data_IF_332354739815
#
_entry.id   IF_332354739815
#
_cell.length_a   1.000
_cell.length_b   1.000
_cell.length_c   1.000
_cell.angle_alpha   90.00
_cell.angle_beta   90.00
_cell.angle_gamma   90.00
#
_symmetry.space_group_name_H-M   'P 1'
#
loop_
_entity.id
_entity.type
_entity.pdbx_description
1 polymer ?
#
# COMPACT_ATOMS: atom_id res chain seq x y z
N UNK A 1 1.33 28.85 9.03
CA UNK A 1 1.20 27.99 7.96
C UNK A 1 -0.23 26.93 8.03
N UNK A 2 -0.83 27.22 6.89
CA UNK A 2 -1.94 26.29 6.50
C UNK A 2 -1.64 24.53 6.46
N UNK A 3 -2.71 24.04 7.26
CA UNK A 3 -2.43 23.07 7.51
C UNK A 3 -2.86 22.61 6.06
N UNK A 4 -2.09 21.49 5.50
CA UNK A 4 -2.37 20.68 4.37
C UNK A 4 -4.19 20.37 4.10
N UNK A 5 -4.81 21.04 3.51
CA UNK A 5 -6.36 20.04 3.73
C UNK A 5 -6.18 18.99 2.50
N UNK A 6 -6.58 17.56 3.13
CA UNK A 6 -6.09 16.44 3.19
C UNK A 6 -8.00 15.73 2.08
N UNK A 7 -7.79 15.05 1.27
CA UNK A 7 -9.11 14.93 0.34
C UNK A 7 -10.31 14.70 1.28
N UNK A 8 -10.02 13.55 1.89
CA UNK A 8 -11.33 13.30 3.05
C UNK A 8 -12.10 14.23 3.78
N UNK A 9 -11.09 15.26 3.59
CA UNK A 9 -12.01 16.50 4.48
C UNK A 9 -12.21 17.58 3.60
N UNK A 10 -12.19 17.40 2.16
CA UNK A 10 -12.86 18.19 1.41
C UNK A 10 -13.88 17.84 0.81
N UNK A 11 -15.04 18.88 1.00
CA UNK A 11 -16.23 18.95 0.26
C UNK A 11 -16.68 17.90 -0.92
N UNK A 12 -16.95 17.58 -1.40
CA UNK A 12 -17.47 17.29 -3.14
C UNK A 12 -17.51 18.34 -3.52
N UNK A 13 -18.45 19.44 -3.30
CA UNK A 13 -18.40 20.81 -4.07
C UNK A 13 -17.08 21.82 -4.16
N UNK A 14 -16.02 21.06 -3.40
CA UNK A 14 -14.71 22.18 -3.31
C UNK A 14 -13.79 21.25 -3.90
N UNK A 15 -14.18 20.08 -4.87
CA UNK A 15 -12.95 19.49 -5.65
C UNK A 15 -12.05 19.97 -6.15
N UNK A 16 -12.80 20.06 -7.30
CA UNK A 16 -12.44 20.94 -8.48
C UNK A 16 -11.29 21.82 -7.88
N UNK A 17 -11.38 23.01 -6.95
CA UNK A 17 -10.98 23.74 -6.03
C UNK A 17 -9.56 23.01 -5.68
N UNK A 18 -9.71 22.12 -4.71
CA UNK A 18 -8.43 20.98 -4.69
C UNK A 18 -7.40 20.42 -5.53
N UNK A 19 -8.11 20.05 -6.52
CA UNK A 19 -7.06 19.66 -7.63
C UNK A 19 -6.72 20.87 -8.07
N UNK A 20 -6.98 21.99 -8.25
CA UNK A 20 -6.87 22.96 -8.83
C UNK A 20 -5.36 23.60 -8.13
N UNK A 21 -5.69 23.68 -6.39
CA UNK A 21 -4.31 24.42 -5.65
C UNK A 21 -3.66 23.40 -5.14
N UNK A 22 -4.04 21.99 -4.92
CA UNK A 22 -2.80 21.09 -4.40
C UNK A 22 -2.62 19.74 -5.04
N UNK A 23 -3.11 19.65 -6.05
CA UNK A 23 -3.10 18.13 -7.31
C UNK A 23 -1.99 19.09 -8.46
N UNK A 24 -2.33 20.29 -8.84
CA UNK A 24 -2.16 20.54 -10.52
C UNK A 24 -0.30 21.57 -10.09
N UNK A 25 0.64 20.50 -10.56
CA UNK A 25 1.35 21.42 -10.36
C UNK A 25 2.17 22.87 -11.27
N UNK A 26 2.53 23.76 -10.47
CA UNK A 26 3.17 25.08 -10.82
C UNK A 26 3.62 24.86 -12.36
N UNK A 27 3.61 25.51 -13.63
CA UNK A 27 3.65 25.91 -14.80
C UNK A 27 5.34 25.72 -14.47
N UNK A 28 5.76 27.07 -14.08
CA UNK A 28 7.32 26.77 -14.05
C UNK A 28 8.17 25.86 -13.55
N UNK A 29 7.94 25.13 -12.40
CA UNK A 29 8.22 24.02 -11.65
C UNK A 29 8.18 23.13 -12.48
N UNK A 30 7.64 22.55 -13.99
CA UNK A 30 7.40 21.22 -14.70
C UNK A 30 8.02 21.74 -15.87
N UNK A 31 8.18 23.08 -16.03
CA UNK A 31 9.42 23.90 -16.85
C UNK A 31 10.84 23.54 -16.73
N UNK A 32 10.71 23.49 -15.36
CA UNK A 32 12.53 23.57 -14.86
C UNK A 32 12.97 22.02 -14.91
N UNK A 33 11.47 20.77 -14.38
CA UNK A 33 11.78 19.42 -14.58
C UNK A 33 12.04 18.81 -16.17
N UNK A 34 11.50 19.74 -17.12
CA UNK A 34 11.49 19.27 -18.26
C UNK A 34 12.55 19.80 -18.87
N UNK A 35 12.95 20.53 -18.61
CA UNK A 35 14.83 20.90 -19.33
C UNK A 35 15.51 20.11 -18.51
N UNK A 36 15.60 19.49 -17.18
CA UNK A 36 16.55 19.25 -17.07
C UNK A 36 16.51 17.74 -17.80
N UNK A 37 15.75 17.09 -18.09
CA UNK A 37 15.02 15.89 -18.43
C UNK A 37 15.37 16.18 -19.93
N UNK A 38 14.84 17.41 -20.80
CA UNK A 38 15.19 17.30 -21.95
C UNK A 38 17.26 17.26 -22.21
N UNK A 39 18.39 17.31 -21.27
CA UNK A 39 19.47 17.06 -21.41
C UNK A 39 19.29 15.51 -21.75
N UNK A 40 19.06 14.96 -20.48
CA UNK A 40 18.85 13.05 -20.87
C UNK A 40 18.31 12.93 -22.11
N UNK A 41 16.98 13.74 -22.66
CA UNK A 41 16.82 13.39 -24.18
C UNK A 41 17.46 13.88 -24.96
N UNK A 42 18.44 14.61 -24.94
CA UNK A 42 19.92 14.92 -26.25
C UNK A 42 20.76 14.38 -25.72
N UNK A 43 21.38 13.53 -24.42
CA UNK A 43 22.64 12.80 -24.71
C UNK A 43 21.80 11.64 -25.41
N UNK A 44 20.88 10.75 -24.92
CA UNK A 44 20.35 9.82 -25.49
C UNK A 44 20.63 9.77 -27.28
N UNK A 45 20.09 10.81 -27.71
CA UNK A 45 19.92 10.68 -29.29
C UNK A 45 21.56 11.12 -29.86
N UNK A 46 22.14 11.80 -29.08
CA UNK A 46 23.71 12.03 -29.44
C UNK A 46 24.25 10.98 -29.36
N UNK A 47 24.59 10.47 -28.29
CA UNK A 47 25.38 9.37 -28.00
C UNK A 47 25.26 7.85 -28.92
N UNK A 48 26.51 7.17 -29.06
CA UNK A 48 26.74 5.85 -29.75
C UNK A 48 26.96 4.68 -28.94
N UNK A 49 26.36 4.26 -28.73
CA UNK A 49 26.17 2.95 -28.21
C UNK A 49 27.00 1.93 -29.04
N UNK A 50 28.48 1.81 -28.47
CA UNK A 50 29.29 0.15 -29.21
C UNK A 50 29.15 -0.85 -28.58
N UNK A 51 28.21 -1.94 -29.08
CA UNK A 51 28.34 -2.83 -28.17
C UNK A 51 28.16 -4.01 -29.25
N UNK A 52 28.86 -5.19 -28.90
CA UNK A 52 28.96 -6.59 -29.66
C UNK A 52 27.64 -7.27 -29.76
N UNK A 53 26.21 -6.50 -29.76
CA UNK A 53 24.85 -7.28 -29.82
C UNK A 53 24.32 -6.96 -30.65
N UNK A 54 24.19 -7.73 -32.12
CA UNK A 54 23.21 -7.71 -33.05
C UNK A 54 24.42 -7.59 -34.06
N UNK A 55 23.47 -7.35 -35.18
CA UNK A 55 24.48 -7.42 -36.73
C UNK A 55 24.69 -5.80 -36.83
N UNK A 56 23.48 -5.23 -35.41
CA UNK A 56 24.47 -3.70 -36.15
C UNK A 56 25.40 -3.61 -35.30
N UNK A 57 27.01 -3.21 -35.37
CA UNK A 57 28.41 -3.08 -34.49
C UNK A 57 27.65 -1.78 -34.00
N UNK A 58 27.06 -0.53 -34.17
CA UNK A 58 26.32 0.43 -33.65
C UNK A 58 25.27 0.94 -33.13
N UNK A 59 24.76 0.45 -32.03
CA UNK A 59 23.36 0.87 -31.41
C UNK A 59 22.98 2.25 -31.71
N UNK A 60 21.65 2.65 -31.76
CA UNK A 60 21.17 4.24 -32.42
C UNK A 60 20.00 4.33 -31.39
N UNK A 61 19.58 5.18 -31.19
CA UNK A 61 18.08 5.44 -30.41
C UNK A 61 17.67 6.48 -31.63
N UNK A 62 16.53 5.82 -31.98
CA UNK A 62 15.74 6.10 -33.58
C UNK A 62 14.71 7.03 -32.80
N UNK A 63 14.20 6.94 -31.09
CA UNK A 63 13.54 7.78 -31.02
C UNK A 63 13.28 7.70 -28.94
N UNK A 64 12.83 8.72 -28.73
CA UNK A 64 12.86 8.95 -27.23
C UNK A 64 11.48 9.43 -26.88
N UNK A 65 10.52 8.76 -25.75
CA UNK A 65 9.30 9.19 -25.67
C UNK A 65 9.15 9.17 -24.39
N UNK A 66 8.62 10.24 -23.63
CA UNK A 66 7.73 10.78 -22.61
C UNK A 66 7.03 10.11 -22.51
N UNK A 67 7.10 9.71 -21.12
CA UNK A 67 5.77 8.37 -20.83
C UNK A 67 5.20 9.25 -19.52
N UNK A 68 4.01 7.78 -18.78
CA UNK A 68 3.79 8.21 -17.52
C UNK A 68 2.90 8.89 -17.30
N UNK A 69 2.68 10.00 -15.81
CA UNK A 69 2.38 11.20 -15.77
C UNK A 69 2.90 12.56 -16.54
N UNK A 70 4.04 12.75 -16.34
CA UNK A 70 5.00 13.70 -17.13
C UNK A 70 4.13 13.66 -19.37
N UNK A 71 4.21 12.43 -19.82
CA UNK A 71 3.71 11.90 -21.18
C UNK A 71 2.08 12.24 -21.22
N UNK A 72 1.72 11.98 -20.57
CA UNK A 72 0.34 12.22 -20.99
C UNK A 72 -0.86 13.14 -19.72
N UNK A 73 0.18 14.15 -19.49
CA UNK A 73 -0.47 15.21 -18.85
C UNK A 73 -1.22 15.12 -17.19
N UNK A 74 -1.22 13.89 -16.44
CA UNK A 74 -1.84 13.85 -15.45
C UNK A 74 -0.56 14.12 -14.07
N UNK A 75 0.21 14.72 -14.23
CA UNK A 75 1.43 14.86 -13.15
C UNK A 75 0.98 15.88 -12.20
N UNK A 76 0.87 14.43 -10.71
CA UNK A 76 0.67 15.14 -9.80
C UNK A 76 1.74 16.51 -9.36
N UNK A 77 1.14 17.49 -8.20
CA UNK A 77 2.49 18.58 -7.91
C UNK A 77 3.66 18.34 -6.98
N UNK A 78 3.52 17.12 -6.43
CA UNK A 78 4.48 15.77 -6.08
C UNK A 78 4.98 15.04 -6.54
N UNK A 79 5.14 14.91 -8.10
CA UNK A 79 5.74 13.58 -8.56
C UNK A 79 6.78 14.15 -8.91
N UNK A 80 8.38 13.41 -8.53
CA UNK A 80 9.48 13.87 -9.03
C UNK A 80 10.09 12.73 -10.13
N UNK A 81 9.21 11.92 -10.37
CA UNK A 81 9.86 10.66 -11.21
C UNK A 81 9.22 11.14 -12.75
N UNK A 82 10.07 10.71 -13.70
CA UNK A 82 9.86 11.10 -15.38
C UNK A 82 10.38 9.73 -15.80
N UNK A 83 9.37 9.41 -16.47
CA UNK A 83 9.85 7.77 -17.17
C UNK A 83 10.10 8.24 -18.97
N UNK A 84 10.84 7.60 -19.34
CA UNK A 84 11.32 7.63 -20.99
C UNK A 84 11.43 5.94 -21.27
N UNK A 85 10.67 5.88 -22.80
CA UNK A 85 10.92 4.80 -22.92
C UNK A 85 11.97 5.59 -24.80
N UNK A 86 12.84 4.22 -24.42
CA UNK A 86 13.99 4.92 -25.74
C UNK A 86 14.08 3.49 -27.13
N UNK A 87 13.31 3.84 -28.24
CA UNK A 87 13.49 2.96 -29.16
C UNK A 87 14.63 2.92 -29.52
N UNK A 88 15.57 1.85 -30.11
CA UNK A 88 16.79 1.17 -30.27
C UNK A 88 17.05 0.63 -31.65
N UNK A 89 17.82 0.72 -32.17
CA UNK A 89 18.18 0.15 -33.74
C UNK A 89 18.41 -0.82 -33.64
N UNK A 90 19.15 -1.77 -32.32
CA UNK A 90 19.48 -2.92 -32.47
C UNK A 90 18.08 -4.01 -32.69
N UNK A 91 16.83 -3.57 -31.77
CA UNK A 91 15.15 -4.38 -31.81
C UNK A 91 15.12 -4.50 -32.87
N UNK A 92 14.95 -5.51 -33.60
CA UNK A 92 14.40 -5.98 -34.89
C UNK A 92 12.69 -6.43 -34.57
N UNK A 93 13.03 -7.24 -33.53
CA UNK A 93 11.87 -8.06 -33.08
C UNK A 93 11.70 -8.06 -31.33
N UNK A 94 10.28 -8.24 -30.67
CA UNK A 94 10.18 -8.55 -29.45
C UNK A 94 11.04 -9.56 -28.65
N UNK A 95 11.74 -10.69 -29.17
CA UNK A 95 12.46 -11.86 -29.21
C UNK A 95 13.76 -10.97 -28.81
N UNK A 96 14.33 -10.27 -29.85
CA UNK A 96 15.58 -9.35 -29.61
C UNK A 96 15.79 -8.53 -28.42
N UNK A 97 13.72 -7.81 -28.36
CA UNK A 97 13.91 -7.33 -27.12
C UNK A 97 14.46 -8.16 -25.82
N UNK A 98 13.48 -9.13 -25.46
CA UNK A 98 14.21 -9.90 -24.43
C UNK A 98 15.23 -10.53 -24.31
N UNK A 99 16.28 -10.93 -25.38
CA UNK A 99 17.33 -11.54 -25.35
C UNK A 99 18.14 -10.58 -24.99
N UNK A 100 18.29 -9.15 -25.25
CA UNK A 100 18.99 -7.82 -25.26
C UNK A 100 18.67 -7.08 -24.37
N UNK A 101 17.97 -7.20 -23.69
CA UNK A 101 17.29 -6.01 -22.95
C UNK A 101 18.34 -5.72 -21.41
N UNK A 102 18.95 -6.27 -20.93
CA UNK A 102 20.05 -6.31 -20.08
C UNK A 102 20.91 -5.89 -20.41
N UNK A 103 21.64 -6.36 -21.20
CA UNK A 103 23.30 -5.83 -21.79
C UNK A 103 22.77 -4.91 -21.93
N UNK A 104 21.76 -4.16 -22.90
CA UNK A 104 21.40 -2.78 -23.37
C UNK A 104 21.09 -1.92 -22.06
N UNK A 105 20.33 -2.12 -21.22
CA UNK A 105 20.33 -1.38 -20.24
C UNK A 105 21.51 -0.92 -19.19
N UNK A 106 22.64 -2.16 -19.36
CA UNK A 106 23.85 -2.04 -18.42
C UNK A 106 25.04 -1.19 -19.39
N UNK A 107 24.63 -0.96 -21.15
CA UNK A 107 25.65 -0.38 -21.74
C UNK A 107 25.32 1.40 -21.38
N UNK A 108 24.08 1.58 -21.09
CA UNK A 108 23.48 3.04 -21.16
C UNK A 108 23.61 3.15 -19.53
N UNK A 109 23.76 2.58 -18.99
CA UNK A 109 24.00 2.68 -17.82
C UNK A 109 25.53 3.35 -17.62
N UNK A 110 26.39 2.44 -18.41
CA UNK A 110 27.93 2.88 -18.54
C UNK A 110 28.43 3.71 -18.76
N UNK A 111 27.58 4.72 -20.22
CA UNK A 111 27.55 5.07 -21.13
C UNK A 111 27.26 6.73 -20.02
N UNK A 112 25.80 6.63 -19.45
CA UNK A 112 25.87 7.89 -18.23
C UNK A 112 26.72 8.54 -17.28
N UNK A 113 27.54 7.76 -16.75
CA UNK A 113 29.06 8.12 -16.44
C UNK A 113 30.06 8.65 -16.91
N UNK A 114 29.57 8.77 -18.42
CA UNK A 114 31.12 9.23 -19.18
C UNK A 114 30.30 10.83 -19.87
N UNK A 115 28.92 10.84 -19.85
CA UNK A 115 28.58 12.12 -19.69
C UNK A 115 28.09 13.48 -18.99
N UNK A 116 29.54 14.60 -19.13
CA UNK A 116 29.58 15.30 -18.50
C UNK A 116 28.37 16.46 -18.69
N UNK A 117 27.17 16.34 -18.89
CA UNK A 117 26.36 16.84 -18.93
C UNK A 117 25.34 16.80 -17.99
N UNK A 118 25.41 15.30 -17.99
CA UNK A 118 24.46 14.67 -16.76
C UNK A 118 25.27 14.94 -15.41
N UNK A 119 26.19 14.86 -15.61
CA UNK A 119 27.32 15.02 -14.02
C UNK A 119 27.05 16.80 -13.98
N UNK A 120 26.85 17.17 -14.52
CA UNK A 120 26.39 19.05 -14.39
C UNK A 120 25.05 18.86 -13.57
N UNK A 121 24.62 17.95 -13.64
CA UNK A 121 23.46 17.85 -13.04
C UNK A 121 23.19 17.26 -12.16
N UNK A 122 24.17 16.66 -11.44
CA UNK A 122 24.06 15.75 -10.25
C UNK A 122 23.75 14.59 -10.28
N UNK A 123 24.59 13.86 -11.09
CA UNK A 123 23.72 12.56 -11.60
C UNK A 123 24.40 11.28 -10.21
N UNK A 124 23.31 10.85 -9.76
CA UNK A 124 23.39 9.95 -8.68
C UNK A 124 22.43 8.93 -8.25
N UNK A 125 23.01 8.23 -7.80
CA UNK A 125 21.92 6.57 -7.50
C UNK A 125 21.50 5.88 -9.12
N UNK A 126 22.73 5.60 -9.74
CA UNK A 126 21.88 4.51 -10.96
C UNK A 126 22.34 3.35 -10.56
N UNK A 127 21.31 3.15 -10.90
CA UNK A 127 20.79 1.53 -11.12
C UNK A 127 19.88 0.71 -12.11
N UNK A 128 19.45 -0.81 -11.92
CA UNK A 128 18.91 -1.25 -13.01
C UNK A 128 18.07 -2.15 -12.36
N UNK A 129 16.83 -1.33 -11.75
CA UNK A 129 15.78 -1.91 -11.19
C UNK A 129 14.72 -3.28 -11.91
N UNK A 130 15.29 -4.28 -11.55
CA UNK A 130 14.35 -5.49 -11.60
C UNK A 130 12.93 -5.37 -11.92
N UNK A 131 12.43 -5.77 -12.90
CA UNK A 131 10.61 -5.47 -12.81
C UNK A 131 10.10 -6.07 -14.57
N UNK A 132 9.07 -5.52 -14.96
CA UNK A 132 8.43 -5.77 -16.12
C UNK A 132 8.41 -4.94 -16.86
N UNK A 133 8.91 -4.18 -17.57
CA UNK A 133 10.40 -5.26 -17.90
C UNK A 133 11.53 -3.95 -16.98
N UNK A 134 12.41 -5.22 -16.89
CA UNK A 134 13.29 -4.24 -16.30
C UNK A 134 14.22 -2.70 -16.61
N UNK A 135 14.13 -1.93 -15.40
CA UNK A 135 14.74 -0.41 -16.12
C UNK A 135 15.36 0.06 -15.35
N UNK A 136 16.05 1.47 -16.11
CA UNK A 136 17.20 1.85 -15.77
C UNK A 136 16.75 2.88 -14.57
N UNK A 137 17.16 3.23 -13.43
CA UNK A 137 16.69 4.23 -12.71
C UNK A 137 18.26 5.27 -12.17
N UNK A 138 17.70 6.60 -11.81
CA UNK A 138 18.72 7.34 -11.55
C UNK A 138 17.98 8.67 -11.24
N UNK A 139 18.85 9.75 -10.11
CA UNK A 139 18.63 10.81 -10.04
C UNK A 139 19.52 11.95 -10.89
N UNK A 140 18.64 13.32 -10.87
CA UNK A 140 19.19 14.62 -11.86
C UNK A 140 18.95 15.54 -11.10
N UNK A 141 19.47 16.66 -10.77
CA UNK A 141 18.71 18.33 -9.89
C UNK A 141 18.78 19.01 -10.95
N UNK A 142 17.63 20.00 -10.70
CA UNK A 142 17.11 20.91 -11.73
C UNK A 142 18.10 22.45 -11.52
N UNK A 143 18.45 22.60 -12.29
CA UNK A 143 19.24 23.97 -12.73
C UNK A 143 18.88 25.02 -11.77
N UNK A 144 18.16 25.38 -11.50
CA UNK A 144 17.82 26.70 -10.54
C UNK A 144 17.34 26.40 -9.03
N UNK A 145 16.47 25.42 -8.84
CA UNK A 145 16.04 24.54 -7.69
C UNK A 145 16.76 23.82 -6.71
N UNK A 146 17.78 23.34 -7.72
CA UNK A 146 18.28 21.79 -7.28
C UNK A 146 17.54 20.80 -6.64
N UNK A 147 16.22 20.67 -7.35
CA UNK A 147 15.50 19.47 -7.04
C UNK A 147 15.71 18.33 -7.79
N UNK A 148 15.64 17.12 -6.41
CA UNK A 148 16.15 15.86 -6.87
C UNK A 148 14.99 15.59 -7.60
N UNK A 149 15.16 15.03 -9.26
CA UNK A 149 14.16 14.35 -10.34
C UNK A 149 14.75 12.66 -10.28
N UNK A 150 13.89 11.36 -10.13
CA UNK A 150 13.99 10.45 -10.84
C UNK A 150 13.36 10.45 -11.76
N UNK A 151 14.25 9.83 -12.91
CA UNK A 151 14.76 9.80 -13.78
C UNK A 151 14.57 7.72 -14.35
N UNK A 152 13.42 7.25 -15.26
CA UNK A 152 13.55 5.77 -15.20
C UNK A 152 13.55 5.62 -17.08
N UNK A 153 14.31 5.06 -17.32
CA UNK A 153 14.80 4.51 -18.82
C UNK A 153 14.14 3.44 -18.83
N UNK A 154 13.23 2.89 -20.11
CA UNK A 154 13.00 1.74 -20.68
C UNK A 154 13.75 1.51 -21.67
N UNK A 155 14.10 0.51 -22.70
CA UNK A 155 14.89 0.12 -23.80
C UNK A 155 13.53 -0.25 -24.14
N UNK A 156 13.00 -0.34 -26.06
CA UNK A 156 11.81 -0.89 -26.37
C UNK A 156 12.05 -0.96 -28.14
N UNK A 157 11.27 -1.82 -28.30
CA UNK A 157 11.19 -2.14 -30.16
C UNK A 157 10.57 -1.68 -30.58
N UNK A 158 11.08 -0.89 -31.07
CA UNK A 158 9.82 0.11 -31.99
C UNK A 158 9.05 -1.06 -32.98
N UNK A 159 8.51 -1.62 -32.77
CA UNK A 159 6.85 -2.19 -33.45
C UNK A 159 6.20 -1.44 -33.97
N UNK A 160 5.70 0.36 -33.20
CA UNK A 160 4.81 0.98 -34.33
C UNK A 160 5.42 2.04 -34.97
N UNK A 161 5.75 1.80 -36.60
CA UNK A 161 6.09 2.02 -37.70
C UNK A 161 5.49 3.71 -37.38
N UNK A 162 6.06 4.79 -38.46
CA UNK A 162 5.33 6.46 -38.48
C UNK A 162 3.89 6.39 -38.68
N UNK A 163 3.19 5.92 -37.52
CA UNK A 163 1.76 6.06 -37.47
C UNK A 163 1.18 7.23 -37.25
N UNK A 164 0.50 7.98 -37.67
CA UNK A 164 -0.38 8.89 -37.30
C UNK A 164 -1.06 8.77 -35.78
N UNK A 165 -1.10 9.94 -35.00
CA UNK A 165 -1.42 9.37 -33.61
C UNK A 165 -2.94 9.23 -33.83
N UNK A 166 -3.28 8.34 -33.24
CA UNK A 166 -4.48 7.41 -32.89
C UNK A 166 -5.03 6.31 -34.10
N UNK A 167 -3.97 6.24 -35.29
CA UNK A 167 -4.64 4.89 -35.93
C UNK A 167 -4.67 3.59 -35.44
N UNK A 168 -5.13 2.78 -35.85
CA UNK A 168 -5.24 1.36 -34.80
C UNK A 168 -3.65 0.36 -35.99
N UNK A 169 -3.17 -0.25 -34.75
CA UNK A 169 -1.69 -0.83 -35.57
C UNK A 169 -2.27 -1.73 -36.16
N UNK A 170 -1.62 -2.50 -37.44
CA UNK A 170 -1.72 -3.34 -37.82
C UNK A 170 -1.72 -4.94 -37.16
N UNK A 171 -2.88 -5.58 -37.53
CA UNK A 171 -2.95 -6.97 -36.49
C UNK A 171 -1.74 -7.69 -36.70
N UNK A 172 -0.91 -7.85 -37.19
CA UNK A 172 0.44 -8.26 -37.67
C UNK A 172 1.06 -8.56 -36.39
N UNK A 173 1.14 -6.83 -35.85
CA UNK A 173 2.28 -6.53 -34.91
C UNK A 173 1.67 -7.06 -33.41
N UNK A 174 0.53 -7.42 -33.38
CA UNK A 174 -0.21 -8.11 -31.89
C UNK A 174 0.22 -9.50 -32.47
N UNK A 175 -0.19 -9.89 -33.52
CA UNK A 175 -0.22 -11.46 -34.00
C UNK A 175 1.69 -11.82 -33.82
N UNK A 176 2.80 -11.18 -34.04
CA UNK A 176 4.29 -11.03 -33.56
C UNK A 176 4.01 -11.37 -32.01
N UNK A 177 3.69 -10.55 -31.38
CA UNK A 177 3.68 -9.91 -29.59
C UNK A 177 3.68 -11.05 -29.04
N UNK A 178 2.43 -11.91 -29.62
CA UNK A 178 1.60 -12.97 -29.14
C UNK A 178 2.68 -14.21 -29.56
N UNK A 179 3.30 -14.01 -30.57
CA UNK A 179 4.13 -15.57 -31.12
C UNK A 179 5.75 -15.39 -30.39
N UNK A 180 5.67 -13.87 -29.76
CA UNK A 180 6.69 -13.95 -29.04
C UNK A 180 6.87 -14.79 -27.83
N UNK A 181 6.13 -14.73 -27.15
CA UNK A 181 5.76 -15.48 -26.22
C UNK A 181 6.50 -15.25 -24.29
N UNK A 182 6.79 -13.94 -24.21
CA UNK A 182 6.89 -13.16 -23.50
C UNK A 182 5.91 -13.10 -22.12
N UNK A 183 6.60 -12.56 -21.26
CA UNK A 183 5.68 -13.11 -19.65
C UNK A 183 4.83 -11.57 -20.06
N UNK A 184 3.43 -11.49 -19.48
CA UNK A 184 2.65 -10.52 -19.91
C UNK A 184 2.71 -8.99 -19.35
N UNK A 185 3.12 -8.31 -20.25
CA UNK A 185 3.50 -6.89 -19.73
C UNK A 185 5.29 -6.30 -20.47
N UNK A 186 5.56 -7.17 -20.77
CA UNK A 186 6.93 -6.93 -20.50
C UNK A 186 7.22 -6.34 -21.83
N UNK A 187 6.65 -6.63 -22.61
CA UNK A 187 6.56 -5.09 -24.09
C UNK A 187 6.12 -4.51 -24.35
N UNK A 188 5.40 -3.79 -22.78
CA UNK A 188 4.24 -2.92 -22.85
C UNK A 188 4.66 -1.27 -23.36
N UNK A 189 6.41 -1.39 -23.44
CA UNK A 189 6.98 -0.10 -23.58
C UNK A 189 7.11 -0.25 -24.85
N UNK A 190 6.76 -0.90 -26.02
CA UNK A 190 6.50 -0.78 -27.38
C UNK A 190 5.56 -0.64 -27.99
N UNK A 191 4.36 -0.34 -27.30
CA UNK A 191 3.45 0.56 -27.56
C UNK A 191 2.76 1.73 -26.29
N UNK A 192 3.97 2.33 -25.50
CA UNK A 192 3.98 3.46 -24.82
C UNK A 192 2.95 4.52 -25.48
N UNK A 193 3.55 4.83 -26.53
CA UNK A 193 2.49 5.90 -27.63
C UNK A 193 1.38 6.16 -27.33
N UNK A 194 0.38 4.60 -27.51
CA UNK A 194 -0.74 4.14 -27.34
C UNK A 194 -1.06 4.59 -26.65
N UNK A 195 -0.57 4.07 -25.63
CA UNK A 195 -0.62 4.14 -23.84
C UNK A 195 -1.04 5.66 -23.76
N UNK A 196 0.51 6.40 -23.81
CA UNK A 196 0.17 8.04 -23.90
C UNK A 196 -0.97 8.27 -24.12
N UNK A 197 -1.01 8.29 -25.43
CA UNK A 197 -2.43 8.69 -26.55
C UNK A 197 -3.66 8.63 -25.88
N UNK A 198 -3.61 7.38 -25.44
CA UNK A 198 -5.27 7.34 -24.96
C UNK A 198 -5.19 8.14 -23.76
N UNK A 199 -4.61 8.14 -23.18
CA UNK A 199 -4.76 9.61 -22.06
C UNK A 199 -4.90 10.95 -22.42
N UNK A 200 -3.51 11.08 -23.10
CA UNK A 200 -3.05 12.49 -23.25
C UNK A 200 -4.28 13.08 -24.37
N UNK A 201 -4.92 12.55 -24.90
CA UNK A 201 -5.82 13.32 -25.75
C UNK A 201 -7.39 13.82 -25.19
N UNK A 202 -7.33 13.20 -23.82
CA UNK A 202 -8.84 13.14 -23.29
C UNK A 202 -9.65 14.58 -22.77
N UNK A 203 -10.46 14.88 -22.61
CA UNK A 203 -10.75 16.30 -22.25
C UNK A 203 -10.20 17.12 -20.46
N UNK A 204 -9.92 18.46 -20.45
CA UNK A 204 -9.16 18.45 -19.48
C UNK A 204 -9.95 18.43 -17.99
N UNK A 205 -11.34 18.32 -17.69
CA UNK A 205 -12.01 17.98 -17.00
C UNK A 205 -11.85 16.69 -16.57
N UNK A 206 -11.31 15.43 -17.52
CA UNK A 206 -11.15 14.15 -17.36
C UNK A 206 -9.65 13.97 -16.58
N UNK A 207 -8.19 14.91 -17.11
CA UNK A 207 -7.64 14.93 -16.50
C UNK A 207 -7.45 15.14 -15.13
N UNK A 208 -8.07 16.22 -14.66
CA UNK A 208 -8.41 16.65 -13.38
C UNK A 208 -9.10 15.53 -12.66
N UNK A 209 -10.09 14.66 -12.72
CA UNK A 209 -10.95 13.32 -12.26
C UNK A 209 -9.39 12.49 -12.43
N UNK A 210 -8.66 11.99 -13.15
CA UNK A 210 -7.49 11.29 -13.13
C UNK A 210 -6.48 11.76 -12.29
N UNK A 211 -6.28 13.22 -11.86
CA UNK A 211 -5.40 13.61 -10.79
C UNK A 211 -6.16 13.16 -9.43
N UNK A 212 -7.27 13.28 -9.24
CA UNK A 212 -7.76 13.08 -8.35
C UNK A 212 -7.33 11.70 -7.91
N UNK A 213 -7.90 11.10 -8.44
CA UNK A 213 -8.21 8.88 -8.93
C UNK A 213 -6.63 8.85 -8.31
N UNK A 214 -5.41 9.38 -8.96
CA UNK A 214 -4.24 8.78 -9.04
C UNK A 214 -3.82 9.67 -7.15
N UNK A 215 -4.44 10.68 -6.47
CA UNK A 215 -3.69 11.46 -5.28
C UNK A 215 -4.19 10.55 -4.39
N UNK A 216 -5.70 10.11 -4.82
CA UNK A 216 -6.13 9.32 -3.57
C UNK A 216 -5.75 7.86 -3.45
N UNK A 217 -4.86 7.46 -4.64
CA UNK A 217 -4.66 6.07 -4.79
C UNK A 217 -3.44 6.12 -3.95
N UNK A 218 -2.42 6.63 -4.13
CA UNK A 218 -1.13 7.41 -3.60
C UNK A 218 -1.01 7.92 -2.40
N UNK A 219 -2.16 8.49 -1.98
CA UNK A 219 -2.11 8.03 -0.42
C UNK A 219 -2.68 7.17 0.16
N UNK A 220 -1.46 6.72 0.21
CA UNK A 220 -1.22 5.46 1.17
C UNK A 220 -2.45 4.96 2.61
N UNK A 221 -3.67 4.31 2.27
CA UNK A 221 -5.17 4.41 2.44
C UNK A 221 -4.64 4.91 4.42
N UNK A 222 -5.07 6.05 4.25
CA UNK A 222 -5.03 6.94 5.41
C UNK A 222 -5.48 6.25 6.65
N UNK A 223 -5.11 5.88 7.94
CA UNK A 223 -5.65 5.53 9.22
C UNK A 223 -6.83 6.31 9.60
N UNK A 224 -8.16 6.03 9.10
CA UNK A 224 -8.96 6.65 9.91
C UNK A 224 -9.29 6.45 11.26
N UNK A 225 -10.13 7.32 12.09
CA UNK A 225 -10.33 7.60 13.70
C UNK A 225 -11.71 6.37 13.60
N UNK A 226 -11.76 5.17 14.20
CA UNK A 226 -12.94 4.93 14.53
C UNK A 226 -13.27 4.58 15.86
N UNK A 227 -14.50 5.86 16.08
CA UNK A 227 -15.32 5.74 17.68
C UNK A 227 -15.52 4.38 17.91
N UNK A 228 -15.38 3.61 18.68
CA UNK A 228 -16.21 2.51 19.12
C UNK A 228 -16.79 3.00 20.33
N UNK A 229 -18.27 2.69 20.31
CA UNK A 229 -19.11 2.71 21.45
C UNK A 229 -19.35 1.46 22.14
N UNK A 230 -19.85 1.50 23.54
CA UNK A 230 -20.32 0.26 24.43
C UNK A 230 -20.94 0.70 25.25
N UNK A 231 -21.76 0.33 25.35
CA UNK A 231 -23.10 0.56 26.55
C UNK A 231 -22.31 0.38 28.15
N UNK A 232 -22.40 1.08 28.79
CA UNK A 232 -21.57 1.84 29.69
C UNK A 232 -20.59 1.73 29.92
N UNK A 233 -19.59 2.27 28.82
CA UNK A 233 -18.16 2.11 28.97
C UNK A 233 -17.69 3.67 28.01
N UNK A 234 -16.90 4.57 28.44
CA UNK A 234 -16.08 5.70 27.89
C UNK A 234 -16.45 5.14 26.09
N UNK A 235 -16.45 6.18 25.21
CA UNK A 235 -15.89 5.97 23.77
C UNK A 235 -14.66 5.50 23.86
N UNK A 236 -14.08 4.61 22.75
CA UNK A 236 -12.59 4.19 22.64
C UNK A 236 -12.63 4.76 21.05
N UNK A 237 -11.43 5.50 20.42
CA UNK A 237 -11.15 6.35 19.66
C UNK A 237 -9.62 5.21 18.98
N UNK A 238 -10.33 4.59 18.17
CA UNK A 238 -8.80 3.71 17.34
C UNK A 238 -8.85 4.56 15.92
N UNK A 239 -7.13 4.80 15.54
CA UNK A 239 -6.81 4.98 14.49
C UNK A 239 -6.64 3.58 13.88
N UNK A 240 -7.15 3.53 12.68
CA UNK A 240 -7.57 2.16 11.93
C UNK A 240 -7.30 2.22 10.43
N UNK A 241 -6.66 2.03 9.55
CA UNK A 241 -6.08 1.76 8.13
C UNK A 241 -7.27 0.42 7.47
N UNK A 242 -8.40 1.81 6.57
CA UNK A 242 -9.64 0.76 6.43
C UNK A 242 -9.82 -0.28 5.47
N UNK A 243 -8.18 -0.51 4.81
CA UNK A 243 -8.30 -1.90 4.19
C UNK A 243 -7.50 -3.33 4.93
N UNK A 244 -7.16 -3.24 5.91
CA UNK A 244 -6.77 -3.93 7.09
C UNK A 244 -8.19 -4.73 7.72
N UNK A 245 -8.27 -5.92 7.78
CA UNK A 245 -9.25 -6.33 8.18
C UNK A 245 -9.74 -6.02 9.42
N UNK A 246 -11.16 -6.12 9.74
CA UNK A 246 -12.08 -5.92 11.28
C UNK A 246 -11.57 -6.40 11.83
N UNK A 247 -10.62 -7.93 11.89
CA UNK A 247 -9.92 -8.79 13.21
C UNK A 247 -9.27 -7.71 13.88
N UNK A 248 -8.43 -6.70 12.62
CA UNK A 248 -7.32 -5.84 13.65
C UNK A 248 -7.70 -4.77 14.50
N UNK A 249 -9.48 -4.50 14.00
CA UNK A 249 -9.33 -3.72 14.86
C UNK A 249 -10.06 -4.07 15.81
N UNK A 250 -10.82 -5.48 16.42
CA UNK A 250 -11.04 -6.45 17.53
C UNK A 250 -9.98 -6.69 18.37
N UNK A 251 -8.48 -7.06 17.62
CA UNK A 251 -7.29 -7.42 18.23
C UNK A 251 -6.64 -6.40 18.72
N UNK A 252 -7.06 -4.83 18.37
CA UNK A 252 -6.67 -3.44 19.24
C UNK A 252 -7.27 -2.97 20.14
N UNK A 253 -8.78 -3.66 20.09
CA UNK A 253 -9.76 -3.18 21.29
C UNK A 253 -9.00 -4.06 22.39
N UNK A 254 -9.28 -5.29 21.95
CA UNK A 254 -8.79 -6.39 23.36
C UNK A 254 -7.44 -5.89 23.71
N UNK A 255 -6.33 -5.32 23.14
CA UNK A 255 -4.92 -5.35 23.40
C UNK A 255 -5.85 -3.72 24.69
N UNK A 256 -6.19 -3.00 24.14
CA UNK A 256 -6.56 -1.49 24.87
C UNK A 256 -7.56 -2.01 26.25
N UNK A 257 -8.48 -2.84 26.11
CA UNK A 257 -9.31 -3.02 27.21
C UNK A 257 -9.53 -4.29 28.16
N UNK A 258 -8.78 -5.62 27.23
CA UNK A 258 -9.03 -7.05 27.56
C UNK A 258 -10.66 -7.38 27.79
N UNK A 259 -11.45 -7.09 26.75
CA UNK A 259 -12.69 -7.71 26.42
C UNK A 259 -12.59 -9.59 26.11
N UNK A 260 -13.42 -9.73 26.89
CA UNK A 260 -12.81 -11.44 26.66
C UNK A 260 -14.10 -12.13 25.68
N UNK A 261 -15.24 -11.42 25.34
CA UNK A 261 -16.40 -11.91 25.13
C UNK A 261 -16.16 -12.35 23.65
N UNK A 262 -17.31 -12.96 22.68
CA UNK A 262 -17.51 -13.00 21.14
C UNK A 262 -17.79 -11.18 20.76
N UNK A 263 -17.24 -10.50 20.59
CA UNK A 263 -17.47 -9.26 19.76
C UNK A 263 -18.23 -9.08 18.77
N UNK A 264 -19.38 -8.86 18.46
CA UNK A 264 -20.10 -8.52 17.29
C UNK A 264 -19.92 -6.84 16.85
N UNK A 265 -19.07 -6.36 16.00
CA UNK A 265 -19.15 -4.75 15.56
C UNK A 265 -20.23 -4.74 14.60
N UNK A 266 -21.22 -3.21 14.98
CA UNK A 266 -22.33 -2.89 13.76
C UNK A 266 -21.19 -1.47 13.97
N UNK A 267 -22.12 -1.25 12.49
CA UNK A 267 -21.93 -0.42 11.78
C UNK A 267 -22.79 0.47 11.74
N UNK A 268 -22.93 1.86 12.52
CA UNK A 268 -24.15 2.72 12.76
C UNK A 268 -24.09 3.87 11.53
N UNK A 269 -24.98 3.42 10.20
CA UNK A 269 -25.44 4.21 9.87
C UNK A 269 -26.34 5.20 9.83
N UNK A 270 -26.99 6.57 9.82
CA UNK A 270 -27.86 7.94 10.28
C UNK A 270 -28.67 7.17 9.41
N UNK A 271 -29.87 6.35 10.07
CA UNK A 271 -31.21 6.31 9.50
C UNK A 271 -31.81 4.84 9.57
N UNK A 272 -31.36 3.80 10.62
CA UNK A 272 -32.03 2.70 10.86
C UNK A 272 -31.78 1.04 10.37
N UNK A 273 -30.48 1.08 10.10
CA UNK A 273 -30.03 -0.18 9.88
C UNK A 273 -28.38 -0.41 10.62
N UNK A 274 -28.49 -1.30 11.85
CA UNK A 274 -27.12 -1.59 11.83
C UNK A 274 -26.75 -2.57 11.42
N UNK A 275 -25.48 -2.45 10.67
CA UNK A 275 -25.04 -3.47 9.87
C UNK A 275 -23.95 -4.22 10.24
N UNK A 276 -23.69 -5.41 10.55
CA UNK A 276 -22.83 -6.37 11.21
C UNK A 276 -21.21 -6.51 10.24
N UNK A 277 -20.44 -6.08 10.91
CA UNK A 277 -19.25 -6.05 10.36
C UNK A 277 -18.49 -7.43 10.87
N UNK A 278 -18.37 -8.22 9.59
CA UNK A 278 -17.54 -9.46 9.42
C UNK A 278 -15.89 -9.35 9.49
N UNK A 279 -15.39 -9.79 10.76
CA UNK A 279 -14.05 -9.72 11.19
C UNK A 279 -13.14 -10.29 9.57
N UNK A 280 -13.72 -10.74 9.19
CA UNK A 280 -12.78 -11.07 7.60
C UNK A 280 -12.87 -10.16 6.40
N UNK A 281 -13.65 -9.23 6.64
CA UNK A 281 -13.81 -7.97 5.51
C UNK A 281 -13.13 -6.74 6.14
N UNK A 282 -12.26 -5.99 5.51
CA UNK A 282 -11.93 -4.75 5.76
C UNK A 282 -13.29 -3.42 5.87
N UNK A 283 -12.85 -2.60 6.25
CA UNK A 283 -14.09 -0.95 6.34
C UNK A 283 -14.23 -0.41 5.01
N UNK A 284 -13.17 -0.89 4.17
CA UNK A 284 -13.05 -0.24 2.61
C UNK A 284 -14.58 -1.52 1.99
N UNK A 285 -14.33 -2.77 2.09
CA UNK A 285 -15.46 -3.61 1.91
C UNK A 285 -17.02 -3.31 2.07
N UNK A 286 -16.84 -2.46 2.90
CA UNK A 286 -18.29 -1.62 3.44
C UNK A 286 -18.01 -0.39 2.90
N UNK A 287 -17.44 -0.17 2.13
CA UNK A 287 -17.42 1.23 1.78
C UNK A 287 -17.03 2.14 2.82
N UNK A 288 -16.51 1.93 4.08
CA UNK A 288 -15.89 2.83 4.81
C UNK A 288 -14.78 3.75 4.89
N UNK A 289 -14.58 4.94 4.53
CA UNK A 289 -13.10 5.74 3.97
C UNK A 289 -12.96 6.91 5.07
N UNK A 290 -14.07 7.29 5.82
CA UNK A 290 -13.41 8.36 6.71
C UNK A 290 -14.02 7.86 7.87
N UNK A 291 -14.01 8.64 9.32
CA UNK A 291 -14.02 8.87 10.39
C UNK A 291 -15.35 8.19 10.65
N UNK A 292 -15.69 7.41 11.42
CA UNK A 292 -16.97 6.95 11.33
C UNK A 292 -17.35 6.19 13.15
N UNK A 293 -18.38 6.25 13.56
CA UNK A 293 -19.00 4.94 14.75
C UNK A 293 -19.30 4.09 14.64
N UNK A 294 -18.95 2.94 15.63
CA UNK A 294 -19.39 1.50 15.39
C UNK A 294 -19.83 1.26 16.75
N UNK A 295 -20.48 -0.02 17.13
CA UNK A 295 -21.14 0.13 17.88
C UNK A 295 -20.40 -1.79 18.36
N UNK A 296 -20.21 -2.00 19.65
CA UNK A 296 -19.62 -3.16 20.01
C UNK A 296 -20.80 -3.51 20.22
N UNK A 297 -21.25 -5.09 20.47
CA UNK A 297 -21.86 -5.95 21.12
C UNK A 297 -20.87 -7.00 21.68
N UNK A 298 -20.99 -7.15 22.38
CA UNK A 298 -20.51 -8.43 23.21
C UNK A 298 -21.72 -9.48 23.39
N UNK A 299 -21.43 -10.79 22.96
CA UNK A 299 -22.55 -12.04 23.24
C UNK A 299 -22.21 -12.19 24.09
N UNK A 300 -22.09 -12.51 25.28
CA UNK A 300 -21.20 -13.33 26.47
C UNK A 300 -22.45 -14.61 26.22
N UNK A 301 -21.68 -15.45 25.58
CA UNK A 301 -22.34 -16.71 25.64
C UNK A 301 -21.30 -17.98 25.69
N UNK A 302 -20.68 -17.50 26.75
CA UNK A 302 -19.87 -19.03 27.42
C UNK A 302 -19.33 -19.00 29.36
N UNK A 303 -20.38 -17.98 29.38
CA UNK A 303 -20.04 -17.83 30.96
C UNK A 303 -20.53 -18.97 31.47
N UNK A 304 -19.25 -19.59 32.60
CA UNK A 304 -19.19 -20.56 33.78
C UNK A 304 -19.12 -20.11 34.72
N UNK A 305 -19.72 -20.26 35.65
CA UNK A 305 -19.50 -20.36 37.12
C UNK A 305 -18.44 -20.91 37.87
N UNK A 306 -17.50 -20.77 38.30
CA UNK A 306 -16.46 -22.10 39.42
C UNK A 306 -16.64 -21.24 40.28
N UNK A 307 -16.13 -22.67 41.17
CA UNK A 307 -15.92 -22.19 42.88
C UNK A 307 -13.92 -22.60 42.87
N UNK A 308 -13.85 -21.86 43.68
CA UNK A 308 -12.09 -21.43 44.47
C UNK A 308 -12.36 -22.17 45.99
N UNK A 309 -11.72 -22.69 45.93
CA UNK A 309 -11.44 -23.05 47.47
C UNK A 309 -10.50 -22.79 48.05
N UNK A 310 -10.50 -21.76 49.16
CA UNK A 310 -9.15 -20.99 49.89
C UNK A 310 -8.64 -22.14 50.45
N UNK A 311 -7.35 -21.64 51.27
CA UNK A 311 -6.91 -22.19 51.99
C UNK A 311 -7.41 -22.33 53.50
N UNK A 312 -8.10 -21.32 53.91
CA UNK A 312 -8.90 -21.21 55.02
C UNK A 312 -10.08 -22.15 54.85
N UNK A 313 -10.28 -23.14 53.90
CA UNK A 313 -11.63 -24.21 53.78
C UNK A 313 -12.79 -23.46 53.13
N UNK A 314 -12.90 -22.00 53.02
CA UNK A 314 -13.99 -21.83 52.37
C UNK A 314 -14.09 -22.03 50.89
N UNK A 315 -15.24 -21.65 50.43
CA UNK A 315 -15.31 -21.55 48.54
C UNK A 315 -15.70 -20.17 48.32
N UNK A 316 -15.20 -19.60 47.39
CA UNK A 316 -15.87 -18.16 46.58
C UNK A 316 -16.18 -18.76 44.95
N UNK A 317 -17.40 -17.97 45.23
CA UNK A 317 -17.71 -18.26 43.59
C UNK A 317 -17.27 -17.84 42.83
N UNK A 318 -17.36 -17.73 41.44
CA UNK A 318 -16.42 -16.66 40.15
C UNK A 318 -16.85 -17.16 38.73
N UNK A 319 -17.24 -15.82 38.68
CA UNK A 319 -17.93 -16.34 37.05
C UNK A 319 -16.91 -16.00 35.88
N UNK A 320 -16.82 -16.36 34.88
CA UNK A 320 -15.61 -16.46 34.15
C UNK A 320 -16.07 -17.27 32.76
N UNK A 321 -15.26 -17.05 31.46
CA UNK A 321 -15.30 -17.65 30.15
C UNK A 321 -14.66 -18.85 30.21
N UNK A 322 -15.24 -19.77 29.95
CA UNK A 322 -14.94 -21.05 29.41
C UNK A 322 -13.64 -21.12 28.53
N UNK A 323 -13.89 -20.22 27.79
CA UNK A 323 -12.59 -19.80 26.71
C UNK A 323 -11.75 -18.70 27.21
N UNK A 324 -11.91 -18.89 28.26
CA UNK A 324 -11.23 -17.36 29.06
C UNK A 324 -9.45 -18.39 29.20
N UNK A 325 -8.40 -17.43 29.27
CA UNK A 325 -7.87 -18.16 30.52
C UNK A 325 -7.48 -17.71 31.72
N UNK A 326 -6.62 -19.07 32.55
CA UNK A 326 -6.66 -18.89 33.48
C UNK A 326 -6.42 -17.63 34.61
N UNK A 327 -5.24 -16.89 33.87
CA UNK A 327 -4.84 -15.94 34.31
C UNK A 327 -5.77 -14.58 34.63
N UNK A 328 -7.24 -14.62 33.87
CA UNK A 328 -8.29 -13.68 34.42
C UNK A 328 -9.10 -14.19 35.41
N UNK A 329 -8.84 -15.44 35.80
CA UNK A 329 -9.39 -16.02 36.84
C UNK A 329 -8.59 -15.78 38.25
N UNK A 330 -7.48 -15.65 38.11
CA UNK A 330 -6.49 -15.18 39.24
C UNK A 330 -6.54 -13.76 39.40
N UNK A 331 -6.92 -12.80 38.25
CA UNK A 331 -7.22 -11.19 38.66
C UNK A 331 -8.35 -11.12 39.26
N UNK A 332 -9.19 -11.78 38.67
CA UNK A 332 -10.99 -11.59 39.94
C UNK A 332 -10.52 -12.16 41.43
N UNK A 333 -9.69 -13.00 41.46
CA UNK A 333 -9.41 -13.50 42.89
C UNK A 333 -8.30 -12.64 43.71
N UNK A 334 -7.55 -12.14 43.25
CA UNK A 334 -6.77 -10.75 43.65
C UNK A 334 -8.05 -9.65 43.91
N UNK A 335 -8.36 -9.23 42.93
CA UNK A 335 -9.15 -8.19 42.85
C UNK A 335 -10.27 -8.68 44.71
N UNK A 336 -10.88 -9.35 44.59
CA UNK A 336 -11.94 -10.07 45.77
C UNK A 336 -10.99 -10.37 47.08
N UNK A 337 -9.91 -11.06 47.06
CA UNK A 337 -9.28 -11.58 48.24
C UNK A 337 -8.23 -10.94 48.66
N UNK A 338 -7.40 -9.98 47.86
CA UNK A 338 -6.41 -8.89 48.22
C UNK A 338 -4.99 -9.81 47.70
N UNK A 339 -4.56 -11.21 47.41
CA UNK A 339 -3.57 -12.06 47.19
C UNK A 339 -3.02 -12.05 46.24
N UNK A 340 -2.15 -10.86 45.78
CA UNK A 340 -1.26 -11.07 44.55
C UNK A 340 -1.26 -11.93 43.71
N UNK A 341 -1.05 -11.65 42.57
CA UNK A 341 -1.38 -12.97 41.52
C UNK A 341 -0.36 -13.96 40.50
N UNK A 342 0.84 -13.49 41.43
CA UNK A 342 2.11 -14.05 41.39
C UNK A 342 2.28 -15.20 42.64
N UNK A 343 1.60 -14.86 43.60
CA UNK A 343 1.39 -15.54 44.92
C UNK A 343 -0.12 -16.67 44.91
N UNK A 344 -0.25 -16.52 43.60
CA UNK A 344 -1.42 -17.61 43.60
C UNK A 344 -0.96 -18.68 42.78
N UNK A 345 -1.35 -19.79 42.85
CA UNK A 345 -1.35 -21.42 41.97
C UNK A 345 -2.93 -22.13 42.64
N UNK A 346 -3.04 -21.86 40.81
CA UNK A 346 -4.34 -22.58 40.67
C UNK A 346 -4.35 -24.16 40.32
N UNK A 347 -5.06 -25.03 40.70
CA UNK A 347 -5.16 -26.62 40.46
C UNK A 347 -6.60 -27.08 40.82
N UNK A 348 -6.53 -27.65 39.70
CA UNK A 348 -7.76 -28.61 39.06
C UNK A 348 -7.50 -30.36 39.34
N UNK A 349 -8.11 -31.23 39.52
CA UNK A 349 -7.49 -33.09 39.43
C UNK A 349 -6.42 -33.23 39.55
N UNK A 350 -5.53 -32.12 40.26
CA UNK A 350 -4.39 -32.99 41.17
C UNK A 350 -3.16 -32.08 39.31
N UNK A 351 -3.91 -31.06 38.76
CA UNK A 351 -2.85 -30.24 38.02
C UNK A 351 -3.07 -29.16 38.23
N UNK A 352 -1.63 -27.99 38.13
CA UNK A 352 -1.11 -27.16 38.34
C UNK A 352 -1.82 -25.80 37.10
N UNK A 353 -2.71 -24.70 36.75
CA UNK A 353 -3.33 -24.10 35.92
C UNK A 353 -2.18 -23.15 35.58
N UNK A 354 -1.91 -23.21 34.25
CA UNK A 354 -1.11 -22.64 33.60
C UNK A 354 -1.95 -21.37 33.28
N UNK A 355 -1.19 -19.67 33.74
CA UNK A 355 -1.23 -18.51 33.60
C UNK A 355 -2.42 -18.50 31.61
N UNK A 356 -1.56 -18.80 31.00
CA UNK A 356 -1.59 -18.33 29.65
C UNK A 356 -2.52 -19.63 28.76
N UNK A 357 -2.89 -20.85 29.69
CA UNK A 357 -3.97 -21.39 28.58
C UNK A 357 -4.98 -21.39 29.12
N UNK A 358 -6.46 -21.99 28.58
CA UNK A 358 -7.96 -21.82 28.56
C UNK A 358 -8.19 -22.53 29.48
N UNK A 359 -9.26 -22.36 30.35
CA UNK A 359 -10.30 -23.07 31.32
C UNK A 359 -10.42 -24.33 30.87
N UNK A 360 -11.23 -24.11 29.75
CA UNK A 360 -11.73 -25.43 29.05
C UNK A 360 -10.46 -26.77 28.45
N UNK A 361 -9.37 -26.18 28.39
CA UNK A 361 -8.09 -26.89 27.44
C UNK A 361 -7.90 -27.86 28.84
N UNK A 362 -8.43 -27.63 30.29
CA UNK A 362 -8.00 -28.25 31.72
C UNK A 362 -9.39 -29.39 31.82
N UNK A 363 -10.91 -29.17 30.62
CA UNK A 363 -11.74 -29.50 30.87
C UNK A 363 -12.65 -28.89 31.60
N UNK A 364 -12.10 -28.01 32.34
CA UNK A 364 -13.51 -27.21 33.41
C UNK A 364 -14.53 -26.43 33.12
N UNK A 365 -15.48 -27.09 33.82
CA UNK A 365 -17.04 -26.84 33.75
C UNK A 365 -17.74 -25.98 34.15
N UNK A 366 -19.09 -25.74 34.14
CA UNK A 366 -19.86 -24.75 34.92
C UNK A 366 -20.33 -25.53 36.55
N UNK A 367 -19.77 -24.76 37.41
CA UNK A 367 -19.84 -25.24 38.97
C UNK A 367 -18.70 -26.37 39.76
N UNK A 368 -17.29 -26.27 38.62
CA UNK A 368 -15.95 -27.03 39.19
C UNK A 368 -15.75 -26.10 39.99
N UNK A 369 -14.87 -27.00 40.87
CA UNK A 369 -13.77 -26.48 42.11
C UNK A 369 -12.90 -26.64 41.78
N UNK A 370 -12.01 -25.09 42.23
CA UNK A 370 -10.88 -24.93 41.91
C UNK A 370 -9.75 -25.23 43.29
N UNK A 371 -8.82 -26.13 43.34
CA UNK A 371 -8.71 -24.92 44.51
C UNK A 371 -7.30 -23.78 44.75
N UNK A 372 -7.03 -23.11 45.56
CA UNK A 372 -6.05 -21.81 45.63
C UNK A 372 -4.89 -22.25 46.39
N UNK A 373 -3.62 -22.37 45.94
CA UNK A 373 -2.52 -22.54 46.74
C UNK A 373 -2.04 -21.30 46.83
N UNK A 374 -0.98 -21.12 48.38
CA UNK A 374 -0.50 -19.53 48.23
C UNK A 374 1.70 -20.18 47.69
N UNK A 375 1.45 -19.27 47.03
CA UNK A 375 3.30 -19.63 46.76
C UNK A 375 4.20 -18.97 47.64
N UNK A 376 5.01 -19.75 47.93
CA UNK A 376 6.04 -18.71 48.94
C UNK A 376 6.86 -18.08 48.28
#
# INVERSE_FOLDING_TARGET
MAQAMELYDTPASKLDSFVAQWLQPHRSWKEEILEAVKTVQQFLREEHFEGDYGPDQEVRVLKVVKVGSFGNGTVLRNTLEVELVVFLSCFHSFQQEAEHHQAILSLIQKKLWCCRDLLALGLEDVEIIQGVPDALVFTIQTRRTAEIITVTIVPAYRALGPSASNSQPYPEVYESLIEAQGFPGNFSPSFSELQRNFVKHRPTKLKSLLRLVKHWYLQKARDIQVTVEQWGYSDLILRVNPYKPIKKIQEKMWQSRCCSGLQHLYLQELGAKQQLLSSQYSLADYGVFSNTRICLVETNSHEIQVFVKNPDGGSDAYTTDAKGFILGLKQQIEYKQGLPRKQQQLEFQGQVLKDWLPLQNYGIQHRDTLILSKKK
#
